data_IF_606065454898
#
_entry.id   IF_606065454898
#
_cell.length_a   1.000
_cell.length_b   1.000
_cell.length_c   1.000
_cell.angle_alpha   90.00
_cell.angle_beta   90.00
_cell.angle_gamma   90.00
#
_symmetry.space_group_name_H-M   'P 1'
#
loop_
_entity.id
_entity.type
_entity.pdbx_description
1 polymer ?
#
# COMPACT_ATOMS: atom_id res chain seq x y z
N UNK A 1 13.18 -2.32 -4.31
CA UNK A 1 13.59 -1.13 -5.16
C UNK A 1 12.78 -0.79 -5.45
N UNK A 2 11.97 -0.76 -6.63
CA UNK A 2 10.87 0.37 -7.25
C UNK A 2 10.02 0.41 -6.52
N UNK A 3 9.28 -0.34 -5.87
CA UNK A 3 8.27 0.03 -4.69
C UNK A 3 8.72 0.98 -3.54
N UNK A 4 9.89 1.01 -3.12
CA UNK A 4 10.53 1.46 -2.32
C UNK A 4 10.91 3.68 -3.26
N UNK A 5 11.30 3.25 -4.25
CA UNK A 5 11.37 4.44 -4.74
C UNK A 5 10.19 5.49 -5.29
N UNK A 6 9.10 4.81 -5.02
CA UNK A 6 7.47 4.98 -5.65
C UNK A 6 7.30 5.54 -4.01
N UNK A 7 7.08 4.78 -3.11
CA UNK A 7 7.08 5.31 -1.81
C UNK A 7 7.67 6.45 -1.38
N UNK A 8 9.33 6.62 -1.63
CA UNK A 8 10.19 7.99 -1.05
C UNK A 8 9.98 8.72 -2.16
N UNK A 9 8.99 8.90 -3.42
CA UNK A 9 8.92 10.14 -4.31
C UNK A 9 7.69 10.71 -4.04
N UNK A 10 6.86 9.46 -3.61
CA UNK A 10 5.52 9.84 -3.33
C UNK A 10 5.18 10.92 -1.98
N UNK A 11 6.01 10.26 -1.43
CA UNK A 11 5.96 10.68 0.46
C UNK A 11 6.82 12.31 0.35
N UNK A 12 7.87 12.75 -0.91
CA UNK A 12 8.46 13.80 -0.72
C UNK A 12 7.60 14.95 -1.59
N UNK A 13 6.97 14.62 -2.32
CA UNK A 13 5.94 15.22 -2.62
C UNK A 13 4.94 15.88 -1.76
N UNK A 14 4.72 15.41 -0.57
CA UNK A 14 4.36 16.01 0.79
C UNK A 14 2.75 14.79 1.03
N UNK A 15 2.69 13.94 0.03
CA UNK A 15 1.95 13.28 0.66
C UNK A 15 1.92 12.10 1.45
N UNK A 16 1.45 12.17 2.78
CA UNK A 16 1.50 10.99 3.99
C UNK A 16 0.64 9.93 4.30
N UNK A 17 -0.29 9.78 3.15
CA UNK A 17 -1.00 8.77 3.47
C UNK A 17 -1.46 8.33 1.66
N UNK A 18 -1.34 7.18 1.44
CA UNK A 18 -1.78 6.20 0.57
C UNK A 18 -2.36 5.04 0.37
N UNK A 19 -3.58 5.15 -0.51
CA UNK A 19 -4.39 3.62 -0.50
C UNK A 19 -3.91 3.10 -1.73
N UNK A 20 -4.05 1.77 -2.27
CA UNK A 20 -4.48 1.08 -3.45
C UNK A 20 -5.61 -0.47 -3.24
N UNK A 21 -6.01 -0.96 -4.51
CA UNK A 21 -6.47 -1.86 -4.18
C UNK A 21 -6.19 -3.01 -4.80
N UNK A 22 -6.54 -4.35 -4.64
CA UNK A 22 -5.89 -5.72 -5.52
C UNK A 22 -6.50 -6.55 -5.22
N UNK A 23 -6.91 -7.64 -6.61
CA UNK A 23 -7.58 -9.34 -5.99
C UNK A 23 -6.61 -9.46 -5.07
N UNK A 24 -7.85 -10.43 -4.00
CA UNK A 24 -7.51 -10.74 -2.74
C UNK A 24 -6.36 -11.98 -3.29
N UNK A 25 -6.21 -12.57 -4.23
CA UNK A 25 -5.72 -14.26 -4.67
C UNK A 25 -4.31 -14.01 -5.60
N UNK A 26 -3.67 -12.62 -5.77
CA UNK A 26 -2.51 -12.23 -6.43
C UNK A 26 -1.50 -12.22 -5.36
N UNK A 27 -0.50 -12.47 -6.40
CA UNK A 27 1.03 -11.93 -5.94
C UNK A 27 1.13 -10.50 -5.29
N UNK A 28 0.06 -9.30 -5.77
CA UNK A 28 0.21 -7.99 -5.78
C UNK A 28 -0.48 -8.68 -3.89
N UNK A 29 -1.43 -8.52 -4.14
CA UNK A 29 -2.07 -8.76 -2.47
C UNK A 29 -1.13 -9.63 -1.20
N UNK A 30 -0.09 -10.57 -1.35
CA UNK A 30 0.87 -11.20 -0.84
C UNK A 30 2.28 -9.79 -0.66
N UNK A 31 2.33 -9.47 -1.60
CA UNK A 31 3.38 -8.31 -1.78
C UNK A 31 3.07 -7.46 -0.84
N UNK A 32 1.71 -6.58 -0.86
CA UNK A 32 1.28 -5.90 0.34
C UNK A 32 0.97 -5.98 1.73
N UNK A 33 0.76 -7.25 1.56
CA UNK A 33 0.58 -7.76 3.44
C UNK A 33 2.05 -7.86 3.69
N UNK A 34 3.36 -8.22 3.49
CA UNK A 34 4.43 -8.40 3.47
C UNK A 34 5.42 -6.59 3.88
N UNK A 35 4.64 -5.94 3.68
CA UNK A 35 5.58 -4.67 2.99
C UNK A 35 4.90 -3.19 4.14
N UNK A 36 4.67 -3.53 4.81
CA UNK A 36 3.76 -2.83 6.35
C UNK A 36 2.34 -1.67 5.50
N UNK A 37 1.52 -2.14 4.33
CA UNK A 37 0.65 -1.70 4.15
C UNK A 37 -0.50 -2.33 4.64
N UNK A 38 -1.18 -1.55 5.47
CA UNK A 38 -2.38 -1.92 6.67
C UNK A 38 -3.94 -2.80 5.53
N UNK A 39 -3.98 -3.85 5.60
CA UNK A 39 -5.45 -4.45 4.97
C UNK A 39 -6.36 -3.37 5.80
N UNK A 40 -7.17 -2.40 4.81
CA UNK A 40 -8.46 -1.99 6.05
C UNK A 40 -9.70 -2.10 5.82
N UNK A 41 -9.81 -3.34 4.76
CA UNK A 41 -11.33 -3.96 3.98
C UNK A 41 -10.64 -4.25 2.42
N UNK A 42 -12.17 -4.63 2.22
CA UNK A 42 -12.15 -4.95 0.85
C UNK A 42 -13.76 -4.16 -0.19
N UNK A 43 -13.64 -4.03 -1.13
CA UNK A 43 -14.29 -2.85 -2.08
C UNK A 43 -15.43 -3.34 -2.65
N UNK A 44 -16.59 -2.84 -2.89
CA UNK A 44 -17.60 -3.18 -3.43
C UNK A 44 -17.06 -4.78 -4.56
N UNK A 45 -15.98 -4.34 -5.19
CA UNK A 45 -15.24 -4.79 -6.56
C UNK A 45 -15.09 -6.52 -6.02
N UNK A 46 -15.05 -6.82 -4.63
CA UNK A 46 -14.02 -7.63 -3.83
C UNK A 46 -12.45 -7.86 -3.74
N UNK A 47 -12.03 -6.38 -4.24
CA UNK A 47 -10.81 -6.13 -4.18
C UNK A 47 -10.61 -5.73 -2.72
N UNK A 48 -9.23 -6.18 -2.37
CA UNK A 48 -8.61 -5.61 -1.12
C UNK A 48 -8.06 -4.38 -1.18
N UNK A 49 -8.38 -3.82 -0.44
CA UNK A 49 -7.85 -2.17 -0.04
C UNK A 49 -6.72 -2.16 1.31
N UNK A 50 -5.63 -1.43 0.66
CA UNK A 50 -4.58 -1.54 1.23
C UNK A 50 -3.89 0.38 1.56
N UNK A 51 -3.85 0.62 2.92
CA UNK A 51 -3.43 1.60 3.29
C UNK A 51 -2.13 1.83 3.72
N UNK A 52 -1.07 2.62 3.59
CA UNK A 52 0.00 3.03 4.24
C UNK A 52 0.31 4.04 4.25
N UNK A 53 1.08 4.61 5.77
CA UNK A 53 1.33 6.05 6.10
C UNK A 53 2.90 6.64 5.64
N UNK A 54 3.60 7.60 5.62
CA UNK A 54 4.87 7.91 5.18
C UNK A 54 5.48 7.65 7.03
N UNK A 55 4.59 7.72 7.60
CA UNK A 55 5.18 6.97 9.62
C UNK A 55 5.40 5.48 9.31
N UNK A 56 4.21 4.72 9.02
CA UNK A 56 4.39 3.56 8.61
C UNK A 56 5.62 2.79 8.28
N UNK A 57 5.87 3.59 7.05
CA UNK A 57 6.64 3.11 6.02
C UNK A 57 8.52 3.80 6.32
N UNK A 58 8.58 4.61 7.40
CA UNK A 58 9.56 4.86 7.88
C UNK A 58 10.22 4.36 9.33
N UNK A 59 9.04 3.65 9.91
CA UNK A 59 9.47 2.74 10.85
C UNK A 59 10.13 1.14 10.32
#
# INVERSE_FOLDING_TARGET
KLHDTMLAWTFDQGLDHLWLSTDPDTRAAEFYRRRQWHATGTLPNAELRFEITAEAWRR
#
